data_IF_472981038111
#
_entry.id   IF_472981038111
#
_cell.length_a   1.000
_cell.length_b   1.000
_cell.length_c   1.000
_cell.angle_alpha   90.00
_cell.angle_beta   90.00
_cell.angle_gamma   90.00
#
_symmetry.space_group_name_H-M   'P 1'
#
loop_
_entity.id
_entity.type
_entity.pdbx_description
1 polymer ?
#
# COMPACT_ATOMS: atom_id res chain seq x y z
N UNK A 1 10.05 15.58 17.76
CA UNK A 1 8.93 16.44 18.65
C UNK A 1 8.56 17.26 18.57
N UNK A 2 7.62 17.84 19.25
CA UNK A 2 6.60 18.60 19.25
C UNK A 2 6.98 20.05 19.55
N UNK A 3 7.09 20.74 18.01
CA UNK A 3 7.19 22.25 18.53
C UNK A 3 6.56 23.49 18.56
N UNK A 4 6.95 24.00 18.91
CA UNK A 4 5.75 25.31 19.67
C UNK A 4 5.40 26.25 18.55
N UNK A 5 3.60 25.83 17.93
CA UNK A 5 3.67 26.79 16.48
C UNK A 5 2.88 27.98 17.67
N UNK A 6 3.70 28.95 16.80
CA UNK A 6 3.50 30.67 17.27
C UNK A 6 1.84 30.74 16.19
N UNK A 7 0.90 31.58 16.89
CA UNK A 7 0.00 31.94 15.72
C UNK A 7 0.15 33.58 16.47
N UNK A 8 0.23 34.07 14.81
CA UNK A 8 0.30 35.17 14.60
C UNK A 8 -0.76 36.06 13.60
N UNK A 9 -1.30 37.09 13.73
CA UNK A 9 -2.15 38.16 13.08
C UNK A 9 -1.28 38.71 11.71
N UNK A 10 0.13 38.69 11.63
CA UNK A 10 0.27 39.04 10.26
C UNK A 10 1.71 38.15 9.93
N UNK A 11 2.28 37.97 8.92
CA UNK A 11 3.06 37.42 8.35
C UNK A 11 4.69 37.93 8.80
N UNK A 12 5.20 37.29 9.51
CA UNK A 12 6.21 37.87 10.08
C UNK A 12 7.47 37.75 8.91
N UNK A 13 8.85 38.48 9.36
CA UNK A 13 9.70 39.09 8.45
C UNK A 13 10.69 37.58 7.62
N UNK A 14 10.73 37.62 6.88
CA UNK A 14 11.09 36.38 5.88
C UNK A 14 10.50 35.15 5.70
N UNK A 15 9.67 35.10 6.17
CA UNK A 15 8.54 33.60 6.35
C UNK A 15 7.92 33.65 4.87
N UNK A 16 7.99 32.52 4.36
CA UNK A 16 7.65 32.09 3.14
C UNK A 16 6.21 31.39 3.68
N UNK A 17 5.18 31.98 2.33
CA UNK A 17 3.26 31.97 3.00
C UNK A 17 3.19 30.10 2.56
N UNK A 18 2.62 29.58 2.95
CA UNK A 18 1.89 28.29 2.61
C UNK A 18 0.64 28.73 3.07
N UNK A 19 -0.23 29.00 1.89
CA UNK A 19 -1.54 28.63 1.98
C UNK A 19 -2.66 27.65 1.83
N UNK A 20 -3.43 27.12 2.57
CA UNK A 20 -4.49 26.13 2.05
C UNK A 20 -6.03 26.75 2.08
N UNK A 21 -6.39 25.83 0.95
CA UNK A 21 -8.18 26.37 1.14
C UNK A 21 -8.76 25.52 1.26
N UNK A 22 -9.76 24.86 2.55
CA UNK A 22 -10.36 23.97 2.64
C UNK A 22 -11.73 23.35 2.33
N UNK A 23 -12.11 25.05 1.33
CA UNK A 23 -13.46 24.69 0.36
C UNK A 23 -12.88 23.96 -1.17
N UNK A 24 -12.22 23.99 -1.52
CA UNK A 24 -11.17 23.26 -2.41
C UNK A 24 -10.51 22.28 -2.48
N UNK A 25 -11.98 21.39 -2.57
CA UNK A 25 -11.86 19.58 -2.22
C UNK A 25 -11.36 19.05 -3.45
N UNK A 26 -10.28 18.12 -3.15
CA UNK A 26 -9.74 16.63 -4.12
C UNK A 26 -9.96 15.61 -3.67
N UNK A 27 -9.01 15.00 -3.93
CA UNK A 27 -9.95 13.15 -3.20
C UNK A 27 -9.76 13.31 -1.56
N UNK A 28 -11.17 12.02 -1.51
CA UNK A 28 -10.66 11.27 -0.34
C UNK A 28 -9.51 10.49 0.01
N UNK A 29 -9.14 9.96 1.08
CA UNK A 29 -8.28 9.45 1.41
C UNK A 29 -8.36 8.19 2.31
N UNK A 30 -8.28 7.00 1.47
CA UNK A 30 -8.43 5.89 2.18
C UNK A 30 -7.88 5.44 3.08
N UNK A 31 -6.61 5.51 3.28
CA UNK A 31 -5.79 4.99 4.46
C UNK A 31 -4.26 4.68 4.39
N UNK A 32 -3.68 4.18 5.25
CA UNK A 32 -2.29 4.46 5.04
C UNK A 32 -2.22 2.86 5.56
N UNK A 33 -1.33 2.14 5.53
CA UNK A 33 -0.87 0.19 5.93
C UNK A 33 0.55 0.15 5.28
N UNK A 34 0.82 -1.37 5.42
CA UNK A 34 1.27 -2.13 5.14
C UNK A 34 1.38 -3.97 5.04
N UNK A 35 1.90 -4.98 4.50
CA UNK A 35 1.39 -6.18 4.05
C UNK A 35 2.49 -6.78 5.55
N UNK A 36 1.31 -7.87 5.53
CA UNK A 36 1.14 -8.73 6.78
C UNK A 36 1.71 -9.79 5.92
N UNK A 37 3.18 -10.35 5.69
CA UNK A 37 3.48 -11.41 4.47
C UNK A 37 4.29 -12.36 5.81
N UNK A 38 4.18 -13.72 5.19
CA UNK A 38 5.23 -14.86 5.69
C UNK A 38 6.31 -14.35 6.53
N UNK A 39 7.34 -14.02 6.27
CA UNK A 39 8.46 -12.93 6.25
C UNK A 39 8.24 -12.24 7.57
N UNK A 40 7.09 -11.30 7.39
CA UNK A 40 6.63 -10.49 8.56
C UNK A 40 6.41 -11.29 9.63
N UNK A 41 5.21 -12.42 9.77
CA UNK A 41 4.88 -13.32 10.78
C UNK A 41 6.23 -14.19 11.38
N UNK A 42 6.79 -14.67 10.75
CA UNK A 42 8.38 -15.23 11.16
C UNK A 42 9.01 -14.37 11.48
N UNK A 43 9.18 -13.18 11.67
CA UNK A 43 10.22 -12.21 12.44
C UNK A 43 9.23 -11.76 13.63
N UNK A 44 8.08 -11.39 13.62
CA UNK A 44 7.04 -11.31 14.53
C UNK A 44 7.46 -12.57 15.65
N UNK A 45 7.27 -13.32 15.46
CA UNK A 45 7.32 -15.41 16.13
C UNK A 45 8.30 -15.26 16.83
N UNK A 46 9.97 -15.03 16.17
CA UNK A 46 11.47 -14.90 16.83
C UNK A 46 11.79 -14.32 17.74
N UNK A 47 10.33 -12.24 18.70
CA UNK A 47 10.11 -12.19 19.20
C UNK A 47 9.35 -12.74 20.22
N UNK A 48 9.88 -12.34 21.94
CA UNK A 48 8.77 -12.48 23.05
C UNK A 48 7.74 -11.43 22.62
N UNK A 49 6.36 -12.51 23.15
CA UNK A 49 4.95 -12.42 22.43
C UNK A 49 4.45 -10.90 23.05
N UNK A 50 4.89 -10.50 24.29
CA UNK A 50 4.54 -9.15 24.56
C UNK A 50 5.20 -8.43 23.47
N UNK A 51 6.31 -8.27 22.77
CA UNK A 51 7.35 -7.24 22.07
C UNK A 51 6.27 -7.29 20.89
N UNK A 52 6.65 -8.63 20.30
CA UNK A 52 5.86 -8.96 18.98
C UNK A 52 4.46 -7.95 18.78
N UNK A 53 3.47 -8.27 19.96
CA UNK A 53 2.21 -7.49 19.89
C UNK A 53 2.45 -6.16 20.11
N UNK A 54 3.63 -5.84 21.15
CA UNK A 54 3.81 -3.74 20.92
C UNK A 54 4.39 -3.85 20.25
N UNK A 55 5.03 -4.15 18.28
CA UNK A 55 5.27 -4.04 17.23
C UNK A 55 3.69 -3.98 16.30
N UNK A 56 2.57 -5.40 16.65
CA UNK A 56 1.43 -4.73 15.94
C UNK A 56 1.04 -3.48 16.69
N UNK A 57 0.64 -3.22 17.79
CA UNK A 57 0.40 -2.17 18.46
C UNK A 57 0.85 -0.97 17.75
N UNK A 58 1.78 -0.76 17.69
CA UNK A 58 2.78 0.66 17.48
C UNK A 58 2.22 0.65 16.10
N UNK A 59 2.03 -0.20 14.92
CA UNK A 59 1.69 0.14 13.38
C UNK A 59 0.17 0.55 13.58
N UNK A 60 -0.96 -0.31 14.51
CA UNK A 60 -2.27 -0.11 14.22
C UNK A 60 -3.33 0.25 15.36
N UNK A 61 -2.43 0.91 16.29
CA UNK A 61 -2.93 1.21 17.60
C UNK A 61 -3.21 3.09 17.35
N UNK A 62 -4.15 3.64 17.61
CA UNK A 62 -4.36 5.00 17.79
C UNK A 62 -5.09 5.41 19.04
N UNK A 63 -4.40 7.01 19.72
CA UNK A 63 -3.67 7.08 19.13
C UNK A 63 -1.95 7.02 19.89
N UNK A 64 -1.81 6.08 20.32
CA UNK A 64 -0.54 5.62 20.83
C UNK A 64 0.49 4.43 19.86
N UNK A 65 0.05 4.27 18.51
CA UNK A 65 0.71 4.15 17.59
C UNK A 65 0.70 4.90 16.58
N UNK A 66 1.07 4.77 15.44
CA UNK A 66 1.00 5.41 13.76
C UNK A 66 -0.89 5.43 12.99
N UNK A 67 -1.41 4.21 13.28
CA UNK A 67 -2.62 3.74 13.24
C UNK A 67 -3.06 4.04 11.66
N UNK A 68 -2.06 2.72 11.60
CA UNK A 68 -2.71 2.00 10.05
C UNK A 68 -3.98 1.73 9.84
N UNK A 69 -4.82 1.94 8.86
CA UNK A 69 -6.06 1.51 8.55
C UNK A 69 -6.13 0.32 7.39
N UNK A 70 -5.29 0.00 6.63
CA UNK A 70 -4.98 -1.11 6.03
C UNK A 70 -4.03 -1.81 6.07
N UNK A 71 -4.21 -3.02 5.92
CA UNK A 71 -3.13 -4.03 5.65
C UNK A 71 -3.62 -5.23 4.57
N UNK A 72 -2.32 -5.19 3.54
CA UNK A 72 -2.03 -6.14 2.11
C UNK A 72 -1.79 -7.06 3.08
N UNK A 73 -2.68 -8.89 2.20
CA UNK A 73 -2.56 -10.10 2.50
C UNK A 73 -1.71 -10.62 1.11
N UNK A 74 -0.89 -11.44 1.58
CA UNK A 74 -0.62 -12.34 0.08
C UNK A 74 -1.37 -13.63 0.20
N UNK A 75 -2.35 -13.90 -0.56
CA UNK A 75 -2.97 -14.77 -1.37
C UNK A 75 -2.14 -16.06 -1.35
N UNK A 76 -1.88 -17.10 -0.31
CA UNK A 76 -0.80 -18.10 -0.18
C UNK A 76 0.74 -17.04 -0.53
N UNK A 77 1.36 -18.23 -1.38
CA UNK A 77 2.37 -17.32 -0.70
C UNK A 77 3.56 -16.56 -1.77
N UNK A 78 4.41 -15.66 -1.28
CA UNK A 78 5.03 -14.72 -2.17
C UNK A 78 6.89 -14.91 -2.25
N UNK A 79 7.21 -14.15 -2.87
CA UNK A 79 9.37 -14.22 -2.63
C UNK A 79 9.48 -13.69 -1.33
N UNK A 80 8.66 -13.20 -0.06
CA UNK A 80 8.75 -13.10 0.97
C UNK A 80 7.94 -13.87 1.96
N UNK A 81 8.16 -15.66 1.64
CA UNK A 81 7.68 -16.54 1.90
C UNK A 81 8.72 -17.07 2.28
N UNK A 82 9.23 -18.30 2.97
CA UNK A 82 10.39 -19.40 2.69
C UNK A 82 10.47 -20.54 1.97
N UNK A 83 9.18 -20.73 1.09
CA UNK A 83 8.87 -21.53 -0.32
C UNK A 83 7.94 -21.45 -1.04
N UNK A 84 7.93 -21.90 -2.18
CA UNK A 84 6.40 -21.60 -2.93
C UNK A 84 5.07 -22.86 -2.47
N UNK A 85 4.03 -22.27 -2.05
CA UNK A 85 2.70 -22.87 -1.92
C UNK A 85 1.70 -22.11 -2.67
N UNK A 86 0.89 -23.06 -2.81
CA UNK A 86 -0.63 -22.61 -2.60
C UNK A 86 -2.12 -23.14 -1.63
N UNK A 87 -3.22 -22.75 -1.80
CA UNK A 87 -4.11 -23.09 -1.25
C UNK A 87 -4.57 -24.75 -1.93
N UNK A 88 -4.13 -25.13 -3.07
CA UNK A 88 -4.41 -26.05 -3.94
C UNK A 88 -3.56 -26.79 -4.83
N UNK A 89 -2.78 -27.15 -4.26
CA UNK A 89 -1.57 -27.72 -5.05
C UNK A 89 -1.73 -29.12 -5.36
N UNK A 90 -2.88 -29.79 -5.44
CA UNK A 90 -3.13 -30.88 -6.12
C UNK A 90 -3.65 -31.07 -7.44
N UNK A 91 -2.88 -31.49 -8.51
CA UNK A 91 -2.73 -31.28 -9.54
C UNK A 91 -4.39 -31.96 -10.34
N UNK A 92 -4.91 -31.05 -10.90
CA UNK A 92 -6.74 -31.70 -11.62
C UNK A 92 -7.17 -31.36 -10.77
N UNK A 93 -7.40 -30.38 -9.73
CA UNK A 93 -8.33 -30.42 -8.80
C UNK A 93 -9.21 -29.22 -8.80
N UNK A 94 -9.75 -29.10 -10.14
CA UNK A 94 -10.51 -28.00 -10.56
C UNK A 94 -11.76 -27.78 -10.24
N UNK A 95 -12.50 -28.94 -9.29
CA UNK A 95 -13.39 -28.52 -8.08
C UNK A 95 -12.84 -27.66 -6.73
N UNK A 96 -11.68 -27.98 -6.36
CA UNK A 96 -10.99 -26.83 -5.10
C UNK A 96 -11.26 -27.64 -4.09
N UNK A 97 -11.56 -29.34 -4.37
CA UNK A 97 -12.03 -30.23 -2.51
C UNK A 97 -11.11 -30.31 -2.05
N UNK A 98 -9.46 -30.12 -2.33
CA UNK A 98 -8.23 -30.31 -1.47
C UNK A 98 -7.93 -28.58 -1.17
N UNK A 99 -8.82 -27.55 -1.65
CA UNK A 99 -8.75 -26.17 -0.88
C UNK A 99 -8.57 -26.16 0.37
N UNK A 100 -6.98 -25.35 0.92
CA UNK A 100 -6.85 -25.45 2.23
C UNK A 100 -6.23 -24.14 2.70
N UNK A 101 -6.11 -23.30 3.61
CA UNK A 101 -5.20 -22.85 4.21
C UNK A 101 -4.09 -23.09 4.81
N UNK A 102 -3.06 -22.69 4.33
CA UNK A 102 -1.72 -23.79 5.02
C UNK A 102 -1.29 -23.39 6.48
N UNK A 103 -0.19 -23.66 6.80
CA UNK A 103 -0.10 -23.46 8.22
C UNK A 103 0.47 -21.99 8.31
N UNK A 104 1.26 -21.47 7.39
CA UNK A 104 1.73 -20.01 7.23
C UNK A 104 0.49 -19.29 7.42
N UNK A 105 -0.55 -19.00 6.94
CA UNK A 105 -1.93 -18.74 7.32
C UNK A 105 -1.88 -18.84 8.91
N UNK A 106 -2.28 -19.75 9.58
CA UNK A 106 -2.45 -20.04 10.94
C UNK A 106 -1.07 -19.37 11.95
N UNK A 107 -0.32 -20.16 11.49
CA UNK A 107 0.92 -19.22 12.21
C UNK A 107 1.77 -17.62 12.26
N UNK A 108 1.49 -17.39 10.73
CA UNK A 108 2.37 -16.44 10.52
C UNK A 108 1.24 -14.80 10.12
N UNK A 109 0.17 -15.29 9.76
CA UNK A 109 -0.76 -14.21 9.48
C UNK A 109 -1.62 -13.96 9.95
N UNK A 110 -2.69 -14.81 10.19
CA UNK A 110 -3.97 -14.76 11.22
C UNK A 110 -4.12 -14.20 12.42
N UNK A 111 -3.08 -14.76 13.18
CA UNK A 111 -2.08 -14.31 14.58
C UNK A 111 -2.52 -12.49 14.54
N UNK A 112 -1.67 -11.85 13.97
CA UNK A 112 -1.30 -10.65 13.54
C UNK A 112 -2.57 -10.01 12.82
N UNK A 113 -3.26 -10.51 11.90
CA UNK A 113 -4.16 -9.40 11.78
C UNK A 113 -6.00 -9.84 12.59
N UNK A 114 -5.78 -10.73 13.12
CA UNK A 114 -6.85 -10.70 14.20
C UNK A 114 -6.03 -9.56 15.53
N UNK A 115 -5.15 -9.05 15.79
CA UNK A 115 -3.56 -8.03 16.23
C UNK A 115 -4.63 -6.84 15.84
N UNK A 116 -4.06 -6.84 14.37
CA UNK A 116 -5.01 -5.51 14.26
C UNK A 116 -6.14 -5.05 13.68
N UNK A 117 -7.09 -5.49 13.71
CA UNK A 117 -8.75 -6.23 14.44
C UNK A 117 -9.02 -5.35 15.74
N UNK A 118 -8.11 -5.87 16.56
CA UNK A 118 -8.74 -5.44 17.82
C UNK A 118 -7.61 -4.21 18.19
N UNK A 119 -7.00 -3.66 17.65
CA UNK A 119 -6.13 -2.40 17.59
C UNK A 119 -6.61 -1.37 16.94
N UNK A 120 -7.56 -1.59 15.96
CA UNK A 120 -8.51 -0.31 15.32
C UNK A 120 -9.68 -0.63 15.60
N UNK A 121 -9.60 -1.43 16.67
CA UNK A 121 -11.90 -1.94 16.74
C UNK A 121 -12.93 -2.27 15.76
N UNK A 122 -11.57 -3.07 14.74
CA UNK A 122 -12.46 -3.57 13.72
C UNK A 122 -12.67 -2.69 12.85
N UNK A 123 -11.67 -1.83 12.55
CA UNK A 123 -11.79 -0.49 11.45
C UNK A 123 -10.89 -1.28 10.20
N UNK A 124 -9.49 -1.88 10.19
CA UNK A 124 -8.74 -2.05 9.61
C UNK A 124 -9.28 -2.83 8.05
N UNK A 125 -8.81 -2.46 6.90
CA UNK A 125 -9.08 -3.09 5.95
C UNK A 125 -8.37 -3.59 5.52
N UNK A 126 -9.02 -4.72 5.13
CA UNK A 126 -7.53 -6.48 4.66
C UNK A 126 -7.70 -6.31 2.92
N UNK A 127 -6.89 -6.56 1.99
CA UNK A 127 -6.85 -6.48 1.07
C UNK A 127 -5.82 -7.76 0.57
N UNK A 128 -6.46 -8.53 -0.09
CA UNK A 128 -5.78 -9.83 -0.76
C UNK A 128 -4.97 -9.86 -2.16
N UNK A 129 -4.06 -10.12 -2.38
CA UNK A 129 -3.21 -10.02 -3.94
C UNK A 129 -2.83 -11.52 -3.83
N UNK A 130 -2.94 -11.74 -4.99
CA UNK A 130 -2.38 -13.33 -5.36
C UNK A 130 -0.95 -12.98 -6.74
N UNK A 131 0.31 -13.88 -6.37
CA UNK A 131 1.47 -13.50 -6.71
C UNK A 131 1.62 -14.47 -7.73
N UNK A 132 1.19 -16.30 -7.85
CA UNK A 132 0.96 -16.84 -8.56
C UNK A 132 -0.42 -17.64 -8.54
N UNK A 133 -1.41 -18.45 -9.40
CA UNK A 133 -1.71 -19.75 -9.37
C UNK A 133 -1.24 -20.97 -8.80
N UNK A 134 -1.97 -22.07 -8.62
CA UNK A 134 -0.89 -23.00 -8.19
C UNK A 134 -0.19 -23.49 -9.31
N UNK A 135 0.93 -24.27 -9.54
CA UNK A 135 1.81 -24.32 -10.43
C UNK A 135 1.10 -25.26 -11.90
N UNK A 136 0.26 -26.52 -11.44
CA UNK A 136 -0.82 -26.79 -12.24
C UNK A 136 -1.81 -26.42 -13.30
N UNK A 137 -2.21 -25.15 -13.26
CA UNK A 137 -2.60 -24.50 -13.66
C UNK A 137 -2.47 -23.48 -14.51
N UNK A 138 -0.85 -22.97 -14.44
CA UNK A 138 0.08 -22.38 -15.08
C UNK A 138 0.55 -22.92 -16.58
N UNK A 139 0.37 -22.35 -17.97
CA UNK A 139 1.34 -23.26 -18.64
C UNK A 139 2.82 -23.30 -18.68
N UNK A 140 3.52 -22.61 -17.90
CA UNK A 140 4.80 -23.41 -16.84
C UNK A 140 5.14 -24.95 -16.09
N UNK A 141 3.68 -24.53 -15.61
CA UNK A 141 3.68 -26.10 -14.38
C UNK A 141 4.21 -25.14 -12.98
N UNK A 142 4.95 -24.19 -12.97
CA UNK A 142 5.39 -23.61 -11.37
C UNK A 142 4.96 -22.67 -11.16
N UNK A 143 5.05 -22.06 -10.25
CA UNK A 143 4.37 -20.57 -9.52
C UNK A 143 5.24 -19.65 -9.91
N UNK A 144 6.49 -20.34 -9.25
CA UNK A 144 8.03 -19.35 -9.75
C UNK A 144 8.03 -18.73 -11.60
N UNK A 145 8.40 -17.99 -12.15
CA UNK A 145 8.75 -17.97 -13.47
C UNK A 145 7.23 -17.62 -14.28
N UNK A 146 7.28 -16.65 -15.41
CA UNK A 146 6.37 -16.17 -15.93
C UNK A 146 5.52 -17.24 -16.83
N UNK A 147 4.50 -16.76 -17.34
CA UNK A 147 2.92 -17.25 -18.24
C UNK A 147 2.19 -17.34 -17.77
N UNK A 148 0.97 -17.34 -18.22
CA UNK A 148 -0.51 -17.11 -18.07
C UNK A 148 -1.29 -18.22 -17.18
N UNK A 149 -2.29 -18.72 -16.99
CA UNK A 149 -3.03 -19.75 -16.25
C UNK A 149 -3.14 -20.23 -18.10
N UNK A 150 -3.14 -22.07 -18.35
CA UNK A 150 -3.33 -22.88 -19.36
C UNK A 150 -4.87 -22.00 -19.99
N UNK A 151 -4.91 -22.40 -21.40
CA UNK A 151 -6.44 -21.83 -22.45
C UNK A 151 -6.47 -20.86 -22.18
N UNK A 152 -8.23 -20.66 -22.72
CA UNK A 152 -8.45 -19.53 -22.89
C UNK A 152 -9.14 -18.54 -21.64
N UNK A 153 -9.07 -17.63 -21.01
CA UNK A 153 -9.60 -16.53 -20.26
C UNK A 153 -11.35 -17.06 -19.35
N UNK A 154 -11.84 -17.76 -20.74
CA UNK A 154 -12.97 -18.15 -19.89
C UNK A 154 -13.08 -20.11 -19.47
N UNK A 155 -11.81 -20.16 -19.89
CA UNK A 155 -11.74 -21.98 -20.49
C UNK A 155 -11.46 -22.38 -18.37
N UNK A 156 -11.79 -23.42 -18.13
CA UNK A 156 -11.90 -24.40 -17.08
C UNK A 156 -10.49 -23.65 -16.09
N UNK A 157 -9.47 -23.81 -16.45
CA UNK A 157 -8.40 -23.31 -15.61
C UNK A 157 -8.88 -21.58 -15.24
N UNK A 158 -8.98 -20.92 -16.15
CA UNK A 158 -9.52 -19.66 -15.42
C UNK A 158 -10.92 -19.64 -14.73
N UNK A 159 -11.97 -20.39 -14.89
CA UNK A 159 -13.19 -20.91 -14.39
C UNK A 159 -12.28 -20.78 -12.36
N UNK A 160 -11.85 -22.21 -12.82
CA UNK A 160 -11.13 -22.69 -11.35
C UNK A 160 -10.42 -21.24 -10.73
N UNK A 161 -9.63 -20.51 -11.07
CA UNK A 161 -9.03 -19.40 -10.53
C UNK A 161 -9.67 -18.48 -10.04
N UNK A 162 -11.29 -18.06 -11.27
CA UNK A 162 -12.15 -17.35 -10.10
C UNK A 162 -12.81 -17.96 -8.74
N UNK A 163 -13.22 -19.27 -8.96
CA UNK A 163 -13.47 -20.06 -7.66
C UNK A 163 -12.35 -20.18 -6.51
N UNK A 164 -10.97 -19.98 -7.14
CA UNK A 164 -10.18 -20.09 -5.81
C UNK A 164 -10.32 -18.65 -5.08
N UNK A 165 -10.62 -17.71 -5.46
CA UNK A 165 -10.88 -16.37 -5.12
C UNK A 165 -11.96 -15.96 -3.83
N UNK A 166 -12.87 -16.59 -4.16
CA UNK A 166 -14.50 -17.26 -3.44
C UNK A 166 -13.69 -18.16 -2.25
N UNK A 167 -12.75 -18.61 -2.45
CA UNK A 167 -12.69 -19.80 -1.53
C UNK A 167 -11.41 -19.43 -0.47
N UNK A 168 -10.57 -18.47 -1.21
CA UNK A 168 -10.11 -17.52 -0.04
C UNK A 168 -10.53 -16.80 0.67
N UNK A 169 -11.73 -15.53 0.16
CA UNK A 169 -12.82 -14.83 0.70
C UNK A 169 -13.28 -15.21 1.38
N UNK A 170 -13.74 -16.83 1.45
CA UNK A 170 -14.63 -17.77 2.63
C UNK A 170 -13.97 -18.30 3.82
N UNK A 171 -12.92 -18.84 3.57
CA UNK A 171 -11.57 -19.08 3.80
C UNK A 171 -11.55 -18.35 5.45
N UNK A 172 -11.17 -16.54 4.77
CA UNK A 172 -10.37 -15.91 5.99
C UNK A 172 -11.83 -15.37 7.00
N UNK A 173 -13.00 -15.06 5.71
CA UNK A 173 -14.40 -14.51 6.84
C UNK A 173 -14.33 -15.84 7.70
N UNK A 174 -14.52 -17.21 7.43
CA UNK A 174 -14.72 -18.01 8.65
C UNK A 174 -13.07 -18.25 9.80
N UNK A 175 -12.40 -17.52 9.47
CA UNK A 175 -11.10 -17.45 10.79
C UNK A 175 -11.26 -15.81 10.84
N UNK A 176 -13.09 -15.47 10.76
CA UNK A 176 -13.05 -13.34 11.73
C UNK A 176 -12.56 -12.48 10.75
N UNK A 177 -11.47 -13.21 9.95
CA UNK A 177 -11.13 -11.61 9.12
C UNK A 177 -12.09 -11.59 7.76
N UNK A 178 -12.78 -10.17 7.47
CA UNK A 178 -13.28 -9.99 7.06
C UNK A 178 -12.48 -9.42 5.40
N UNK A 179 -12.66 -10.00 4.37
CA UNK A 179 -11.58 -8.88 3.29
C UNK A 179 -12.29 -8.23 2.39
N UNK A 180 -11.94 -7.16 3.05
CA UNK A 180 -12.15 -5.26 2.17
C UNK A 180 -12.65 -6.00 0.91
N UNK A 181 -11.28 -6.11 0.26
CA UNK A 181 -11.02 -6.22 -1.19
C UNK A 181 -10.28 -6.64 -2.02
N UNK A 182 -10.07 -7.17 -2.81
CA UNK A 182 -8.87 -8.19 -3.91
C UNK A 182 -8.02 -7.69 -5.11
N UNK A 183 -7.00 -7.50 -5.01
CA UNK A 183 -6.23 -7.45 -6.67
C UNK A 183 -6.36 -8.38 -7.48
N UNK A 184 -6.41 -8.28 -8.71
CA UNK A 184 -7.17 -9.04 -9.85
C UNK A 184 -5.40 -10.15 -9.80
N UNK A 185 -4.15 -9.63 -9.27
CA UNK A 185 -2.77 -10.30 -9.84
C UNK A 185 -1.97 -9.08 -9.15
N UNK A 186 -0.98 -9.45 -8.66
CA UNK A 186 0.56 -9.09 -7.98
C UNK A 186 1.06 -8.75 -9.64
N UNK A 187 1.73 -7.83 -9.63
CA UNK A 187 2.58 -7.16 -11.10
C UNK A 187 2.38 -8.12 -11.88
N UNK A 188 1.43 -8.10 -12.89
CA UNK A 188 0.81 -8.98 -14.06
C UNK A 188 1.60 -9.10 -15.09
N UNK A 189 2.59 -7.79 -14.90
CA UNK A 189 3.88 -7.68 -16.38
C UNK A 189 5.26 -8.48 -15.98
N UNK A 190 4.78 -8.46 -15.00
CA UNK A 190 6.45 -9.35 -14.38
C UNK A 190 6.18 -10.82 -15.03
N UNK A 191 4.94 -11.53 -15.19
CA UNK A 191 4.77 -13.06 -15.66
C UNK A 191 5.16 -13.31 -17.29
N UNK A 192 5.46 -11.76 -18.09
CA UNK A 192 5.93 -11.61 -19.49
C UNK A 192 7.22 -12.64 -19.10
N UNK A 193 8.22 -12.23 -18.20
CA UNK A 193 9.59 -12.67 -18.05
C UNK A 193 9.36 -14.57 -17.54
N UNK A 194 9.43 -15.35 -18.93
CA UNK A 194 9.51 -16.59 -18.41
C UNK A 194 10.49 -17.16 -17.43
N UNK A 195 11.58 -16.63 -16.84
CA UNK A 195 12.39 -16.93 -16.29
C UNK A 195 12.14 -16.10 -14.52
N UNK A 196 11.16 -15.10 -14.60
CA UNK A 196 11.13 -14.28 -13.89
C UNK A 196 11.17 -15.35 -11.97
N UNK A 197 11.88 -14.79 -11.15
CA UNK A 197 12.72 -15.50 -10.15
C UNK A 197 12.12 -16.30 -8.92
N UNK A 198 10.63 -15.81 -8.70
CA UNK A 198 9.46 -15.62 -7.87
C UNK A 198 8.56 -16.06 -8.24
N UNK A 199 7.49 -16.35 -7.16
CA UNK A 199 5.94 -16.16 -7.73
C UNK A 199 5.73 -15.01 -8.68
N UNK A 200 4.95 -15.21 -9.78
CA UNK A 200 4.51 -14.28 -10.63
C UNK A 200 3.06 -15.12 -11.79
N UNK A 201 2.52 -14.30 -12.03
CA UNK A 201 1.43 -14.92 -13.05
C UNK A 201 1.42 -13.95 -14.16
N UNK A 202 1.53 -14.02 -15.46
CA UNK A 202 1.32 -13.14 -16.78
C UNK A 202 -0.08 -12.91 -16.87
N UNK A 203 -0.60 -11.61 -17.08
CA UNK A 203 -1.89 -10.99 -17.37
C UNK A 203 -1.36 -9.44 -18.16
N UNK A 204 -1.99 -9.41 -19.47
CA UNK A 204 -2.45 -7.85 -20.12
C UNK A 204 -3.85 -7.74 -19.53
N UNK A 205 -3.79 -6.39 -20.18
CA UNK A 205 -4.96 -5.64 -19.46
C UNK A 205 -6.26 -6.08 -19.93
N UNK A 206 -6.51 -6.18 -21.13
CA UNK A 206 -7.65 -7.23 -22.10
C UNK A 206 -7.82 -8.21 -21.03
N UNK A 207 -6.69 -9.53 -20.62
CA UNK A 207 -7.00 -10.41 -19.99
C UNK A 207 -7.35 -10.52 -18.56
N UNK A 208 -6.85 -9.21 -18.14
CA UNK A 208 -7.55 -8.95 -17.01
C UNK A 208 -8.87 -8.28 -16.71
N UNK A 209 -9.48 -7.51 -18.24
CA UNK A 209 -10.67 -7.42 -18.61
C UNK A 209 -11.65 -8.50 -18.17
N UNK A 210 -11.22 -9.15 -19.29
CA UNK A 210 -12.32 -10.59 -19.22
C UNK A 210 -12.29 -11.61 -18.85
N UNK A 211 -11.39 -11.49 -17.84
CA UNK A 211 -11.61 -12.54 -16.46
C UNK A 211 -12.36 -11.89 -15.45
N UNK A 212 -12.47 -10.32 -15.21
CA UNK A 212 -13.47 -9.37 -14.35
C UNK A 212 -14.75 -9.51 -14.75
N UNK A 213 -14.63 -9.24 -16.05
CA UNK A 213 -16.34 -9.43 -16.58
C UNK A 213 -17.13 -10.71 -16.65
N UNK A 214 -16.33 -11.63 -17.50
CA UNK A 214 -17.31 -12.95 -17.49
C UNK A 214 -16.93 -13.34 -16.26
N UNK A 215 -15.95 -13.75 -15.66
CA UNK A 215 -15.64 -14.73 -14.20
C UNK A 215 -15.90 -14.16 -13.10
N UNK A 216 -14.89 -13.41 -12.68
CA UNK A 216 -14.93 -13.50 -10.79
C UNK A 216 -15.79 -12.16 -10.84
N UNK A 217 -16.08 -11.34 -11.25
CA UNK A 217 -17.28 -10.04 -11.22
C UNK A 217 -18.73 -10.96 -10.86
N UNK A 218 -19.26 -11.95 -12.01
CA UNK A 218 -20.28 -12.68 -11.68
C UNK A 218 -20.15 -13.77 -10.11
N UNK A 219 -19.25 -14.31 -10.34
CA UNK A 219 -18.97 -15.20 -10.11
C UNK A 219 -19.23 -15.03 -8.54
N UNK A 220 -18.39 -13.88 -8.07
CA UNK A 220 -18.25 -12.97 -6.43
C UNK A 220 -20.60 -12.58 -5.97
N UNK A 221 -20.79 -12.28 -6.98
CA UNK A 221 -22.56 -11.94 -7.18
C UNK A 221 -23.13 -13.40 -7.09
N UNK A 222 -22.65 -14.59 -7.56
CA UNK A 222 -23.46 -15.86 -7.34
C UNK A 222 -22.97 -16.48 -6.19
N UNK A 223 -21.97 -16.12 -5.15
CA UNK A 223 -21.96 -16.45 -4.37
C UNK A 223 -22.11 -15.58 -3.14
N UNK A 224 -22.95 -14.95 -3.46
CA UNK A 224 -22.79 -13.75 -2.37
C UNK A 224 -22.07 -12.69 -1.70
N UNK A 225 -21.17 -12.49 -2.59
CA UNK A 225 -19.61 -11.48 -1.72
C UNK A 225 -19.90 -10.69 -3.04
N UNK A 226 -20.96 -9.26 -2.37
CA UNK A 226 -21.36 -8.37 -2.99
C UNK A 226 -20.40 -7.23 -2.52
N UNK A 227 -19.66 -7.37 -1.05
CA UNK A 227 -18.80 -5.85 -0.73
C UNK A 227 -17.82 -5.89 -1.05
N UNK A 228 -16.87 -7.03 -1.52
CA UNK A 228 -15.53 -7.47 -1.96
C UNK A 228 -14.86 -6.79 -2.83
N UNK A 229 -14.27 -5.50 -2.67
CA UNK A 229 -13.44 -4.47 -3.54
C UNK A 229 -12.46 -4.98 -4.54
N UNK A 230 -12.88 -5.02 -6.17
CA UNK A 230 -11.82 -5.74 -6.83
C UNK A 230 -10.85 -4.28 -7.58
N UNK A 231 -9.66 -4.78 -7.32
CA UNK A 231 -8.51 -3.84 -7.89
C UNK A 231 -7.86 -4.04 -8.63
N UNK A 232 -7.74 -2.88 -10.00
CA UNK A 232 -7.30 -3.89 -10.99
C UNK A 232 -6.13 -3.36 -11.40
N UNK A 233 -4.79 -3.59 -12.11
CA UNK A 233 -3.36 -3.20 -12.41
C UNK A 233 -2.70 -4.19 -11.28
N UNK A 234 -2.52 -3.38 -10.03
CA UNK A 234 -1.59 -3.98 -9.08
C UNK A 234 0.19 -3.96 -9.29
N UNK A 235 0.67 -3.10 -10.13
CA UNK A 235 1.71 -2.63 -10.76
C UNK A 235 2.11 -1.46 -10.69
N UNK A 236 3.53 -0.86 -11.53
CA UNK A 236 4.16 0.60 -11.65
C UNK A 236 3.17 1.01 -12.25
N UNK A 237 3.09 2.35 -12.01
CA UNK A 237 2.57 3.47 -12.37
C UNK A 237 2.65 3.81 -14.26
N UNK A 238 3.71 3.37 -14.46
CA UNK A 238 4.12 3.08 -16.15
C UNK A 238 3.08 2.70 -16.72
N UNK A 239 2.48 1.89 -16.29
CA UNK A 239 1.21 1.10 -16.58
C UNK A 239 -0.06 1.33 -17.30
N UNK A 240 0.27 3.32 -16.62
CA UNK A 240 -1.08 4.22 -16.12
C UNK A 240 -0.54 5.20 -17.44
N UNK A 241 -1.77 5.21 -18.11
CA UNK A 241 -3.71 5.37 -17.84
C UNK A 241 -3.79 4.19 -19.04
N UNK A 242 -2.91 3.50 -19.69
CA UNK A 242 -3.38 2.66 -21.06
C UNK A 242 -3.97 1.16 -20.37
N UNK A 243 -3.84 0.89 -19.27
CA UNK A 243 -4.02 -0.43 -18.45
C UNK A 243 -5.90 -0.34 -17.88
N UNK A 244 -5.79 0.71 -17.36
CA UNK A 244 -7.32 1.39 -16.82
C UNK A 244 -8.04 1.75 -18.25
N UNK A 245 -7.40 2.64 -18.89
CA UNK A 245 -8.32 2.61 -20.36
C UNK A 245 -8.79 1.83 -20.61
N UNK A 246 -7.85 0.21 -21.27
CA UNK A 246 -8.27 -1.08 -21.82
C UNK A 246 -9.38 -1.98 -20.79
N UNK A 247 -9.36 -1.57 -19.23
CA UNK A 247 -10.60 -2.30 -19.05
C UNK A 247 -11.64 -1.44 -18.29
N UNK A 248 -11.57 -0.24 -18.20
CA UNK A 248 -12.52 0.67 -18.27
C UNK A 248 -13.51 1.03 -19.33
N UNK A 249 -12.90 0.97 -20.30
CA UNK A 249 -13.70 1.23 -21.79
C UNK A 249 -14.95 0.04 -21.78
N UNK A 250 -14.69 -1.05 -21.37
CA UNK A 250 -15.45 -1.82 -21.11
C UNK A 250 -16.79 -1.76 -20.09
N UNK A 251 -17.94 -1.64 -20.25
CA UNK A 251 -19.06 -0.87 -19.45
C UNK A 251 -19.17 -2.54 -18.61
N UNK A 252 -19.34 -3.82 -19.46
CA UNK A 252 -19.60 -4.88 -18.28
C UNK A 252 -18.54 -5.17 -17.58
N UNK A 253 -16.70 -4.73 -17.84
CA UNK A 253 -16.17 -5.07 -16.70
C UNK A 253 -15.91 -3.79 -15.49
N UNK A 254 -16.13 -2.68 -16.33
CA UNK A 254 -15.89 -1.21 -15.29
C UNK A 254 -17.11 -1.31 -14.49
N UNK A 255 -18.40 -1.92 -14.24
CA UNK A 255 -19.31 -1.62 -13.26
C UNK A 255 -18.64 -2.54 -12.02
N UNK A 256 -17.49 -3.91 -12.29
CA UNK A 256 -16.77 -4.69 -10.81
C UNK A 256 -15.92 -3.82 -10.59
N UNK A 257 -15.38 -3.12 -11.20
CA UNK A 257 -13.85 -2.07 -10.74
C UNK A 257 -14.37 -1.50 -9.78
N UNK A 258 -13.85 -1.73 -8.63
CA UNK A 258 -13.44 -0.75 -7.87
C UNK A 258 -12.20 0.42 -7.12
N UNK A 259 -11.25 0.03 -7.76
CA UNK A 259 -10.19 0.74 -7.84
C UNK A 259 -9.13 0.44 -8.81
N UNK A 260 -8.07 1.00 -8.89
CA UNK A 260 -6.60 0.98 -9.39
C UNK A 260 -5.75 0.63 -8.59
N UNK A 261 -4.99 -0.63 -8.68
CA UNK A 261 -3.47 -0.85 -7.68
C UNK A 261 -2.42 -0.40 -7.88
N UNK A 262 -1.62 0.28 -7.39
CA UNK A 262 -0.05 0.98 -7.89
C UNK A 262 0.98 0.42 -7.36
N UNK A 263 2.29 0.29 -7.63
CA UNK A 263 3.52 0.47 -7.22
C UNK A 263 4.53 1.37 -7.72
N UNK A 264 5.52 1.49 -6.52
CA UNK A 264 6.19 2.44 -6.59
C UNK A 264 7.64 2.20 -7.24
N UNK A 265 8.04 1.04 -7.63
CA UNK A 265 9.28 0.35 -7.99
C UNK A 265 10.39 0.98 -9.79
N UNK A 266 9.14 1.82 -10.35
CA UNK A 266 9.24 2.79 -11.75
C UNK A 266 9.16 3.68 -11.59
N UNK A 267 9.06 4.68 -10.59
CA UNK A 267 8.50 6.19 -10.33
C UNK A 267 9.87 7.26 -10.53
N UNK A 268 11.30 6.23 -10.51
CA UNK A 268 12.16 7.35 -10.61
C UNK A 268 12.10 7.49 -12.31
N UNK A 269 11.53 6.25 -13.28
CA UNK A 269 11.75 6.88 -14.86
C UNK A 269 10.14 7.44 -15.27
N UNK A 270 9.08 6.72 -14.44
CA UNK A 270 7.94 7.26 -15.22
C UNK A 270 7.61 8.12 -14.58
N UNK A 271 6.74 8.67 -15.34
CA UNK A 271 6.33 10.34 -14.59
C UNK A 271 4.89 10.11 -14.10
N UNK A 272 4.98 11.00 -12.62
CA UNK A 272 3.71 11.24 -11.93
C UNK A 272 2.45 11.53 -12.53
N UNK A 273 2.25 12.18 -13.76
CA UNK A 273 1.55 12.99 -14.63
C UNK A 273 0.81 11.27 -14.98
N UNK A 274 0.81 10.11 -15.22
CA UNK A 274 0.52 9.32 -15.24
C UNK A 274 -0.61 8.83 -14.24
N UNK A 275 -0.50 9.53 -13.40
CA UNK A 275 -1.58 9.19 -11.80
C UNK A 275 -2.65 10.48 -12.45
N UNK A 276 -2.28 11.64 -12.89
CA UNK A 276 -3.30 12.60 -13.27
C UNK A 276 -3.90 12.47 -13.89
N UNK A 277 -3.23 12.07 -15.24
CA UNK A 277 -3.41 11.82 -16.74
C UNK A 277 -5.04 10.50 -16.28
N UNK A 278 -4.74 9.32 -15.53
CA UNK A 278 -5.44 8.46 -15.56
C UNK A 278 -6.97 9.08 -14.57
N UNK A 279 -7.14 10.08 -13.46
CA UNK A 279 -7.55 10.55 -12.83
C UNK A 279 -8.50 11.32 -13.41
N UNK A 280 -7.60 11.92 -14.39
CA UNK A 280 -9.08 12.66 -15.54
C UNK A 280 -9.84 12.39 -16.61
N UNK A 281 -9.16 11.21 -16.76
CA UNK A 281 -9.39 9.81 -17.62
C UNK A 281 -10.83 9.85 -17.17
N UNK A 282 -10.71 8.62 -16.19
CA UNK A 282 -11.18 7.98 -15.55
C UNK A 282 -11.72 8.26 -13.76
N UNK A 283 -12.33 9.47 -14.14
CA UNK A 283 -12.72 9.93 -12.54
C UNK A 283 -13.99 9.45 -11.97
N UNK A 284 -13.90 9.08 -10.56
CA UNK A 284 -14.30 8.22 -9.74
C UNK A 284 -14.35 7.19 -9.49
N UNK A 285 -12.80 6.40 -10.20
CA UNK A 285 -11.94 5.32 -10.01
C UNK A 285 -10.63 5.88 -8.78
N UNK A 286 -10.84 5.22 -7.98
CA UNK A 286 -9.81 5.92 -7.05
C UNK A 286 -8.47 4.88 -6.82
N UNK A 287 -7.41 5.78 -7.02
CA UNK A 287 -5.92 4.82 -6.93
C UNK A 287 -5.22 4.57 -5.73
N UNK A 288 -4.99 3.35 -5.21
CA UNK A 288 -4.02 3.63 -4.27
C UNK A 288 -2.33 2.89 -4.28
N UNK A 289 -1.89 3.64 -3.79
CA UNK A 289 -0.14 2.50 -3.71
C UNK A 289 -0.55 1.24 -2.82
N UNK A 290 -0.52 0.02 -3.38
CA UNK A 290 -0.74 -1.49 -2.73
C UNK A 290 0.31 -1.85 -2.59
N UNK A 291 1.51 -1.32 -3.05
CA UNK A 291 2.95 -1.87 -2.28
C UNK A 291 3.62 -0.41 -3.08
N UNK A 292 4.63 -0.41 -2.02
CA UNK A 292 6.43 0.50 -2.29
C UNK A 292 7.53 -0.30 -1.00
N UNK A 293 8.31 -0.65 -1.59
CA UNK A 293 9.36 -0.53 -0.66
C UNK A 293 10.84 -0.13 -0.41
N UNK A 294 11.56 0.41 0.36
CA UNK A 294 13.24 1.22 -0.22
C UNK A 294 13.94 -0.12 0.04
N UNK A 295 15.08 0.24 -0.62
CA UNK A 295 15.99 -1.20 -0.91
C UNK A 295 15.67 -2.02 -1.83
N UNK A 296 15.24 -1.74 -2.42
CA UNK A 296 14.48 -2.49 -4.15
C UNK A 296 15.84 -2.93 -4.81
N UNK A 297 16.36 -1.42 -5.33
CA UNK A 297 17.26 -1.37 -6.76
C UNK A 297 18.60 -1.29 -5.73
N UNK A 298 19.48 -1.18 -6.65
CA UNK A 298 21.42 -1.28 -6.42
C UNK A 298 21.56 -2.45 -5.82
N UNK A 299 23.15 -2.11 -5.05
CA UNK A 299 23.43 -2.94 -4.05
C UNK A 299 23.39 -3.14 -2.62
N UNK A 300 22.55 -2.13 -2.37
CA UNK A 300 22.31 -1.98 -1.24
C UNK A 300 20.46 -2.57 -0.73
N UNK A 301 20.24 -3.86 -1.19
CA UNK A 301 19.37 -4.74 -1.04
C UNK A 301 18.96 -5.18 0.14
N UNK A 302 19.35 -4.23 1.22
CA UNK A 302 18.93 -4.71 2.54
C UNK A 302 18.84 -3.49 3.66
N UNK A 303 18.31 -4.14 4.79
CA UNK A 303 18.05 -2.76 5.47
C UNK A 303 19.07 -1.55 6.34
N UNK A 304 19.26 -0.52 6.01
CA UNK A 304 19.87 0.37 6.56
C UNK A 304 19.55 1.27 7.37
N UNK A 305 20.19 0.74 9.24
CA UNK A 305 19.51 0.80 10.05
C UNK A 305 19.94 2.54 9.84
N UNK A 306 19.24 3.51 10.77
CA UNK A 306 19.08 4.66 10.56
C UNK A 306 18.92 5.02 9.36
N UNK A 307 18.88 5.12 8.39
CA UNK A 307 19.26 5.76 6.94
C UNK A 307 18.13 6.78 7.03
N UNK A 308 18.17 8.28 6.56
CA UNK A 308 17.07 9.23 6.76
C UNK A 308 16.98 9.28 4.84
N UNK A 309 17.63 8.60 4.47
CA UNK A 309 17.42 8.93 2.57
C UNK A 309 16.40 8.18 2.27
N UNK A 310 15.80 6.88 2.52
CA UNK A 310 15.10 6.04 2.47
C UNK A 310 13.65 6.71 3.16
N UNK A 311 13.60 7.36 4.51
CA UNK A 311 12.52 8.10 4.76
C UNK A 311 12.15 9.18 4.33
N UNK A 312 13.34 9.98 3.47
CA UNK A 312 12.99 10.84 2.61
C UNK A 312 12.22 10.63 1.13
N UNK A 313 12.51 9.48 0.92
CA UNK A 313 11.85 8.95 -0.37
C UNK A 313 10.66 8.75 -0.34
N UNK A 314 9.93 7.61 1.03
CA UNK A 314 9.41 7.85 1.23
C UNK A 314 8.22 8.93 1.90
N UNK A 315 8.56 10.36 1.70
CA UNK A 315 7.93 11.62 2.25
C UNK A 315 7.30 11.91 1.22
N UNK A 316 8.59 12.02 0.09
CA UNK A 316 8.67 12.49 -0.77
C UNK A 316 7.49 11.51 -2.17
N UNK A 317 7.78 10.62 -2.51
CA UNK A 317 7.12 9.90 -2.69
C UNK A 317 5.14 9.72 -2.49
N UNK A 318 4.89 9.72 -1.28
CA UNK A 318 3.96 9.62 -0.88
C UNK A 318 3.43 10.96 -0.87
N UNK A 319 3.95 12.10 -0.64
CA UNK A 319 3.12 13.51 -0.98
C UNK A 319 3.60 13.61 -2.26
N UNK A 320 4.34 13.44 -3.24
CA UNK A 320 4.25 13.37 -4.95
C UNK A 320 2.46 12.40 -4.80
N UNK A 321 2.22 11.12 -4.92
CA UNK A 321 1.55 10.01 -5.37
C UNK A 321 0.46 10.74 -4.47
N UNK A 322 -0.21 11.45 -3.20
CA UNK A 322 -1.55 12.42 -3.26
C UNK A 322 -1.59 13.62 -3.42
N UNK A 323 -0.37 14.52 -4.44
CA UNK A 323 -0.74 15.37 -4.80
C UNK A 323 -1.38 14.92 -6.64
N UNK A 324 -1.46 14.18 -6.45
CA UNK A 324 -1.33 13.39 -7.97
C UNK A 324 -2.79 12.47 -8.09
N UNK A 325 -3.71 12.62 -6.83
CA UNK A 325 -4.94 12.03 -6.92
C UNK A 325 -4.77 10.61 -6.29
N UNK A 326 -3.91 9.84 -5.77
CA UNK A 326 -3.89 8.87 -4.97
C UNK A 326 -4.27 9.02 -3.89
N UNK A 327 -5.83 8.14 -3.29
CA UNK A 327 -6.09 7.87 -2.11
C UNK A 327 -5.47 7.28 -0.83
N UNK A 328 -4.38 7.02 -1.25
CA UNK A 328 -3.65 5.97 0.18
C UNK A 328 -2.57 5.34 -0.28
N UNK A 329 -1.31 5.04 0.80
CA UNK A 329 -0.36 4.20 0.57
C UNK A 329 -0.08 2.89 1.25
N UNK A 330 0.56 2.11 1.04
CA UNK A 330 1.21 1.03 1.39
C UNK A 330 2.55 0.27 1.53
N UNK A 331 2.62 0.48 2.41
CA UNK A 331 4.26 0.06 2.73
C UNK A 331 4.39 -1.73 2.36
N UNK A 332 5.49 -1.96 2.08
CA UNK A 332 5.37 -3.55 1.86
C UNK A 332 5.64 -4.56 3.20
N UNK A 333 6.59 -4.85 3.46
CA UNK A 333 6.45 -5.82 4.67
C UNK A 333 7.03 -5.16 5.96
N UNK A 334 5.84 -5.09 6.29
CA UNK A 334 5.97 -4.46 8.18
C UNK A 334 6.80 -4.40 8.61
N UNK A 335 7.52 -5.59 8.61
CA UNK A 335 8.58 -6.24 9.67
C UNK A 335 9.35 -7.03 8.96
N UNK A 336 10.89 -7.08 8.96
CA UNK A 336 11.70 -7.83 8.36
C UNK A 336 13.23 -7.95 9.47
N UNK A 337 14.18 -8.95 9.03
CA UNK A 337 15.20 -8.98 9.99
C UNK A 337 16.06 -7.61 9.60
N UNK A 338 17.20 -8.18 9.82
CA UNK A 338 18.90 -7.07 9.80
C UNK A 338 19.27 -7.83 8.07
N UNK A 339 19.13 -8.75 8.02
CA UNK A 339 19.42 -9.07 6.59
C UNK A 339 18.17 -8.53 5.75
N UNK A 340 17.09 -8.39 6.23
CA UNK A 340 16.04 -7.72 5.17
C UNK A 340 14.91 -9.07 4.64
N UNK A 341 15.07 -10.02 5.46
CA UNK A 341 14.24 -11.37 5.08
C UNK A 341 13.33 -12.10 6.30
N UNK A 342 12.79 -13.18 6.33
CA UNK A 342 13.39 -13.94 4.98
C UNK A 342 12.82 -14.14 3.51
N UNK A 343 13.78 -14.32 2.48
CA UNK A 343 13.09 -14.38 1.27
C UNK A 343 13.44 -15.53 0.57
N UNK A 344 12.55 -16.50 0.19
CA UNK A 344 13.37 -17.41 -0.46
C UNK A 344 14.08 -17.92 -1.63
N UNK A 345 14.04 -16.63 -2.55
CA UNK A 345 15.07 -16.59 -3.66
C UNK A 345 16.08 -15.14 -3.66
N UNK A 346 16.13 -14.61 -2.03
CA UNK A 346 17.28 -13.97 -1.80
C UNK A 346 17.10 -12.68 -2.17
N UNK A 347 15.34 -11.86 -2.60
CA UNK A 347 14.92 -10.83 -3.24
C UNK A 347 14.77 -9.45 -1.44
N UNK A 348 16.05 -9.75 -0.83
CA UNK A 348 15.61 -9.08 0.36
C UNK A 348 15.67 -7.35 -0.12
N UNK A 349 14.95 -6.73 1.35
CA UNK A 349 14.60 -5.41 0.97
C UNK A 349 14.74 -4.26 1.95
N UNK A 350 14.59 -3.24 2.83
CA UNK A 350 14.13 -2.50 3.69
C UNK A 350 12.87 -3.08 4.31
N UNK A 351 12.56 -2.25 5.65
CA UNK A 351 11.12 -1.80 6.20
C UNK A 351 11.56 -1.12 7.26
N UNK A 352 10.03 -0.89 7.61
CA UNK A 352 9.95 0.23 8.48
C UNK A 352 10.17 0.12 9.86
N UNK A 353 10.08 -1.63 10.11
CA UNK A 353 10.59 -2.24 11.18
C UNK A 353 11.17 -3.13 11.01
N UNK A 354 12.58 -3.31 11.85
CA UNK A 354 13.62 -4.42 11.95
C UNK A 354 13.61 -4.90 12.98
N UNK A 355 13.99 -6.35 12.98
CA UNK A 355 14.17 -7.01 13.92
C UNK A 355 15.41 -7.94 13.81
N UNK A 356 15.94 -7.75 15.48
CA UNK A 356 16.87 -8.79 15.66
C UNK A 356 16.60 -10.06 16.85
N UNK A 357 16.25 -10.78 16.74
CA UNK A 357 16.24 -12.03 17.45
C UNK A 357 17.27 -12.61 18.10
N UNK A 358 18.49 -12.33 18.08
CA UNK A 358 19.97 -12.73 18.69
C UNK A 358 19.60 -11.93 20.44
N UNK A 359 19.23 -10.77 20.04
CA UNK A 359 19.31 -9.75 20.99
C UNK A 359 17.77 -9.19 21.89
N UNK A 360 16.33 -10.27 21.14
CA UNK A 360 15.65 -9.72 21.38
C UNK A 360 14.41 -8.52 21.38
N UNK A 361 15.32 -7.83 20.28
CA UNK A 361 14.70 -6.61 19.74
C UNK A 361 14.09 -6.18 18.95
N UNK A 362 13.67 -4.79 18.90
CA UNK A 362 13.46 -4.25 17.29
C UNK A 362 14.03 -2.87 17.09
N UNK A 363 14.11 -2.30 15.78
CA UNK A 363 14.70 -0.52 15.51
C UNK A 363 13.51 -0.70 14.64
N UNK A 364 12.97 0.81 14.82
CA UNK A 364 11.83 1.43 14.52
C UNK A 364 12.98 2.46 13.40
N UNK A 365 13.01 2.19 12.22
CA UNK A 365 13.88 2.92 11.10
C UNK A 365 13.13 4.57 11.08
N UNK A 366 13.43 5.39 10.41
CA UNK A 366 13.19 6.37 9.33
C UNK A 366 11.89 6.38 8.81
N UNK A 367 11.51 5.22 8.36
CA UNK A 367 10.59 4.69 7.51
C UNK A 367 9.52 4.65 8.64
N UNK A 368 9.46 3.87 9.78
CA UNK A 368 7.87 4.07 10.45
C UNK A 368 7.64 5.86 10.50
N UNK A 369 8.54 6.35 10.93
CA UNK A 369 8.51 7.86 11.48
C UNK A 369 7.67 8.87 10.33
N UNK A 370 8.25 8.57 8.92
CA UNK A 370 7.67 8.85 7.59
C UNK A 370 6.04 8.79 7.25
N UNK A 371 5.89 7.24 7.61
CA UNK A 371 4.87 6.64 7.71
C UNK A 371 3.76 7.57 8.70
N UNK A 372 4.27 7.59 9.67
CA UNK A 372 4.00 8.13 10.65
C UNK A 372 3.13 9.45 10.50
N UNK A 373 4.06 10.73 10.14
CA UNK A 373 3.74 11.65 9.48
C UNK A 373 2.22 11.88 8.53
N UNK A 374 2.21 10.70 7.56
CA UNK A 374 0.72 11.09 7.35
C UNK A 374 -0.47 10.05 8.04
N UNK A 375 -0.30 8.51 8.26
CA UNK A 375 -0.81 7.49 8.70
C UNK A 375 -1.52 8.21 9.99
N UNK A 376 -1.04 8.96 11.16
CA UNK A 376 -0.99 9.21 12.28
C UNK A 376 -2.08 9.82 11.88
N UNK A 377 -1.82 11.25 11.07
CA UNK A 377 -2.33 12.78 11.51
C UNK A 377 -3.66 12.90 10.46
N UNK A 378 -3.32 12.11 8.95
CA UNK A 378 -4.23 12.01 7.86
C UNK A 378 -5.11 10.76 8.42
N UNK A 379 -6.32 11.25 8.81
CA UNK A 379 -7.15 9.79 9.25
C UNK A 379 -8.14 9.36 7.78
N UNK A 380 -8.51 8.42 7.63
CA UNK A 380 -9.22 7.65 6.96
C UNK A 380 -10.45 8.15 6.62
N UNK A 381 -11.09 8.83 5.70
CA UNK A 381 -11.91 9.63 4.64
C UNK A 381 -11.62 11.21 5.12
N UNK A 382 -10.08 11.81 5.20
CA UNK A 382 -9.90 12.85 5.06
C UNK A 382 -9.82 12.87 3.63
N UNK A 383 -10.16 14.90 3.79
CA UNK A 383 -9.91 15.08 2.27
C UNK A 383 -8.96 16.10 1.85
N UNK A 384 -7.84 15.93 0.46
CA UNK A 384 -6.95 16.68 0.43
C UNK A 384 -7.90 17.69 0.16
N UNK A 385 -6.82 19.09 0.59
CA UNK A 385 -7.56 20.33 0.33
C UNK A 385 -6.65 21.33 -0.50
N UNK A 386 -6.99 22.02 -1.90
CA UNK A 386 -5.72 22.58 -2.35
C UNK A 386 -5.40 23.76 -1.20
N UNK A 387 -3.24 22.97 -1.77
CA UNK A 387 -2.19 24.18 -0.89
C UNK A 387 -1.37 24.31 -2.01
N UNK A 388 -0.94 25.64 -1.50
CA UNK A 388 0.12 26.83 -2.34
C UNK A 388 1.11 27.16 -1.98
N UNK A 389 2.45 26.94 -2.14
CA UNK A 389 3.37 28.54 -1.62
C UNK A 389 3.45 29.53 -2.51
N UNK A 390 3.41 30.92 -1.49
CA UNK A 390 3.39 32.28 -2.42
C UNK A 390 4.74 32.04 -3.59
N UNK A 391 5.80 31.65 -2.80
CA UNK A 391 6.83 31.94 -4.03
C UNK A 391 7.29 30.12 -3.88
N UNK A 392 7.89 29.43 -5.50
CA UNK A 392 7.82 28.48 -5.63
C UNK A 392 9.30 28.01 -4.98
N UNK A 393 9.59 26.63 -4.41
CA UNK A 393 10.42 26.14 -3.84
C UNK A 393 10.66 24.39 -3.68
N UNK A 394 11.31 24.39 -4.93
CA UNK A 394 11.76 22.81 -5.22
C UNK A 394 11.99 21.80 -3.83
N UNK A 395 12.60 22.60 -2.78
CA UNK A 395 13.19 21.88 -1.72
C UNK A 395 12.13 21.51 -0.79
N UNK A 396 10.81 21.60 -0.91
CA UNK A 396 9.49 21.83 0.01
C UNK A 396 8.80 21.43 -0.79
N UNK A 397 8.28 20.14 -0.29
CA UNK A 397 7.44 19.36 -0.90
C UNK A 397 6.30 19.13 0.51
N UNK A 398 4.52 18.97 0.13
CA UNK A 398 4.00 19.17 1.05
C UNK A 398 2.02 18.95 0.25
N UNK A 399 1.44 18.49 0.98
CA UNK A 399 0.17 18.88 1.38
C UNK A 399 -1.20 19.07 2.29
N UNK A 400 -2.16 19.71 1.99
CA UNK A 400 -2.78 20.18 2.95
C UNK A 400 -4.63 19.14 3.22
N UNK A 401 -4.55 19.02 4.07
CA UNK A 401 -5.80 17.90 4.43
C UNK A 401 -6.81 18.15 5.74
N UNK A 402 -8.27 18.16 5.75
CA UNK A 402 -9.15 18.23 6.79
C UNK A 402 -9.83 16.76 6.63
N UNK A 403 -9.81 16.83 8.18
CA UNK A 403 -10.20 15.05 8.64
C UNK A 403 -11.59 15.22 8.75
N UNK A 404 -12.27 14.30 9.36
CA UNK A 404 -13.55 14.23 9.25
C UNK A 404 -13.84 14.49 10.35
N UNK A 405 -13.14 15.05 11.75
CA UNK A 405 -13.28 15.72 12.88
C UNK A 405 -13.57 17.19 12.75
N UNK A 406 -13.52 17.69 11.44
CA UNK A 406 -12.46 18.92 10.97
C UNK A 406 -11.12 19.47 11.12
N UNK A 407 -10.03 19.00 12.04
CA UNK A 407 -9.06 19.08 12.38
C UNK A 407 -8.00 19.13 11.05
N UNK A 408 -7.16 20.08 11.01
CA UNK A 408 -6.70 20.62 9.51
C UNK A 408 -4.99 19.60 9.71
N UNK A 409 -4.37 19.58 8.45
CA UNK A 409 -3.14 18.67 8.43
C UNK A 409 -2.61 19.57 7.43
N UNK A 410 -1.09 19.92 8.01
CA UNK A 410 0.08 19.90 6.67
C UNK A 410 0.62 19.64 6.54
N UNK A 411 1.44 18.20 5.86
CA UNK A 411 2.44 17.38 6.03
C UNK A 411 3.43 18.44 5.01
N UNK A 412 4.80 18.62 5.28
CA UNK A 412 6.02 19.25 4.81
C UNK A 412 7.11 18.67 4.83
N UNK A 413 7.60 18.43 3.91
CA UNK A 413 9.05 17.81 3.62
C UNK A 413 9.97 18.79 3.06
N UNK A 414 11.10 18.96 3.66
CA UNK A 414 12.16 19.83 3.78
C UNK A 414 13.17 18.91 3.38
N UNK A 415 13.76 19.11 1.45
CA UNK A 415 14.81 18.38 0.83
C UNK A 415 16.16 18.86 0.99
N UNK A 416 15.96 20.43 1.37
CA UNK A 416 16.94 21.15 1.83
C UNK A 416 18.50 20.38 2.78
N UNK A 417 19.69 20.63 2.05
CA UNK A 417 20.86 19.71 3.18
C UNK A 417 20.81 20.87 4.23
N UNK A 418 20.35 21.98 4.17
CA UNK A 418 20.95 22.97 4.97
C UNK A 418 20.22 23.92 5.90
N UNK A 419 19.55 24.71 4.80
CA UNK A 419 18.18 25.86 5.02
C UNK A 419 16.78 25.50 5.92
N UNK A 420 17.07 26.02 6.96
CA UNK A 420 15.52 25.86 7.58
C UNK A 420 14.76 27.02 6.83
N UNK A 421 13.49 26.09 6.65
CA UNK A 421 12.63 27.37 6.05
C UNK A 421 11.48 27.98 7.00
N UNK A 422 11.38 28.86 7.44
CA UNK A 422 10.06 29.67 8.05
C UNK A 422 8.78 29.79 7.48
N UNK A 423 7.97 29.27 7.67
CA UNK A 423 6.86 28.90 7.06
C UNK A 423 5.69 29.57 8.08
N UNK A 424 4.91 30.87 7.31
CA UNK A 424 3.66 31.13 7.98
C UNK A 424 2.20 30.57 7.38
N UNK A 425 1.83 29.70 7.84
CA UNK A 425 1.13 28.55 7.74
C UNK A 425 -0.47 29.04 7.35
N UNK A 426 -1.60 29.49 6.38
CA UNK A 426 -2.48 30.39 6.43
C UNK A 426 -4.00 29.34 5.81
N UNK A 427 -4.64 29.24 6.71
CA UNK A 427 -6.02 28.73 6.55
C UNK A 427 -6.79 30.33 5.62
N UNK A 428 -7.07 29.87 4.15
CA UNK A 428 -7.79 31.39 3.42
C UNK A 428 -9.20 31.58 3.81
N UNK A 429 -9.52 30.75 4.60
CA UNK A 429 -11.13 31.07 5.19
C UNK A 429 -11.04 31.59 6.79
N UNK A 430 -10.00 31.76 7.05
CA UNK A 430 -9.76 32.38 8.59
C UNK A 430 -8.65 33.95 8.28
N UNK A 431 -9.23 34.96 8.15
CA UNK A 431 -8.58 35.94 8.36
C UNK A 431 -7.63 36.88 8.99
N UNK A 432 -6.60 36.80 8.69
CA UNK A 432 -5.34 37.69 9.55
C UNK A 432 -4.75 36.27 10.68
N UNK A 433 -5.14 34.98 9.99
CA UNK A 433 -4.30 34.01 10.96
C UNK A 433 -3.19 33.01 10.41
N UNK A 434 -2.56 33.30 10.83
CA UNK A 434 -0.88 32.45 10.22
C UNK A 434 -0.15 31.54 11.44
N UNK A 435 -0.16 30.80 11.51
CA UNK A 435 0.91 29.49 11.89
C UNK A 435 1.89 29.39 11.71
N UNK A 436 2.90 29.94 12.59
CA UNK A 436 4.41 30.31 12.04
C UNK A 436 5.21 29.15 12.79
N UNK A 437 5.88 28.39 12.04
CA UNK A 437 6.65 27.12 11.96
C UNK A 437 8.52 27.49 11.47
N UNK A 438 9.33 26.88 12.11
CA UNK A 438 10.73 26.74 11.33
C UNK A 438 10.68 25.22 10.80
N UNK A 439 10.74 25.10 9.53
CA UNK A 439 11.12 23.43 9.33
C UNK A 439 12.21 23.10 9.05
N UNK A 440 13.55 22.36 9.96
CA UNK A 440 14.84 22.50 9.52
C UNK A 440 15.11 21.87 8.13
N UNK A 441 16.53 21.66 7.92
CA UNK A 441 16.97 21.18 7.00
C UNK A 441 16.66 19.51 7.35
N UNK A 442 16.61 18.46 6.09
CA UNK A 442 16.19 17.48 5.94
C UNK A 442 15.08 16.85 6.88
N UNK A 443 14.00 17.66 6.83
CA UNK A 443 12.88 17.40 8.00
C UNK A 443 11.82 17.30 7.57
N UNK A 444 11.30 16.04 8.37
CA UNK A 444 9.41 16.25 7.68
C UNK A 444 8.68 16.46 8.84
N UNK A 445 7.02 17.37 8.64
CA UNK A 445 6.96 18.05 9.86
C UNK A 445 5.13 17.79 9.93
N UNK A 446 4.36 17.65 10.40
CA UNK A 446 3.15 17.35 10.32
C UNK A 446 2.36 18.71 10.83
N UNK A 447 1.92 19.48 10.68
CA UNK A 447 0.99 20.73 11.31
C UNK A 447 -0.06 20.07 11.37
N UNK A 448 -0.55 20.12 12.79
CA UNK A 448 -2.17 19.76 13.26
C UNK A 448 -3.07 20.92 13.54
N UNK A 449 -4.28 21.70 13.71
CA UNK A 449 -5.07 22.59 13.82
C UNK A 449 -6.07 22.84 13.81
#
# INVERSE_FOLDING_TARGET
>A
MKTNITTTNSVPANAVILSFNPTVRHQKIFGFGGAITDAAGINLNSLPPDLADNVIKQYYSYPNGIGYSTARIPIASCDFSTHPYSYSDVDGDFNLTNFNLTTEDFTLKLPYLKKALTYTNSTVRFFGSPWSAPGWMKETGLMRGGGPLKGPVNGQYYQTWANYFVKFIQAYMNQGIQIWGVTLQNEPNTGRALDFPWQTMYWNASMQRDFLRDLLGPMLDQNFIWGVKKIILDDNRGNLPDWADTILADPNAAKFVDMIGVHWYEDETKPASNLNDTYYKHPGVPMLYTEACAGWEGDERYPLLGNWTRAEQYADDILTALNNYVTGWNDWNIVLDVPGGPNWVGNTVDSSIIVNANTSEYYKQPLFFAMGHFSRFVRPNAVRVNSQLASSNPSLEFASFVNPDNTRVTVILNKDDSNTYKLAVSDVTKTSVYYVIDVPPKSLTSLVV
#
